data_IF_174801925116
#
_entry.id   IF_174801925116
#
_cell.length_a   1.000
_cell.length_b   1.000
_cell.length_c   1.000
_cell.angle_alpha   90.00
_cell.angle_beta   90.00
_cell.angle_gamma   90.00
#
_symmetry.space_group_name_H-M   'P 1'
#
loop_
_entity.id
_entity.type
_entity.pdbx_description
1 polymer ?
#
# COMPACT_ATOMS: atom_id res chain seq x y z
N UNK A 1 -10.94 36.80 -6.86
CA UNK A 1 -10.64 36.17 -5.41
C UNK A 1 -11.32 36.47 -4.22
N UNK A 2 -12.74 36.49 -4.00
CA UNK A 2 -13.69 37.40 -2.70
C UNK A 2 -12.72 36.71 -1.71
N UNK A 3 -12.42 37.54 -0.86
CA UNK A 3 -11.61 37.44 0.58
C UNK A 3 -12.73 37.93 2.02
N UNK A 4 -12.50 37.66 3.06
CA UNK A 4 -13.43 38.16 3.96
C UNK A 4 -12.96 39.21 4.66
N UNK A 5 -14.01 39.99 4.61
CA UNK A 5 -13.89 41.34 5.18
C UNK A 5 -12.88 41.72 6.29
N UNK A 6 -12.35 40.92 7.13
CA UNK A 6 -11.37 40.94 7.91
C UNK A 6 -10.14 40.83 7.06
N UNK A 7 -10.14 40.68 6.11
CA UNK A 7 -8.32 40.10 4.96
C UNK A 7 -8.69 41.54 4.61
N UNK A 8 -9.55 41.84 3.73
CA UNK A 8 -10.29 43.10 2.98
C UNK A 8 -9.84 44.31 3.87
N UNK A 9 -10.06 44.71 5.09
CA UNK A 9 -9.39 45.67 6.29
C UNK A 9 -8.27 45.72 6.42
N UNK A 10 -7.42 44.75 6.17
CA UNK A 10 -6.14 44.54 6.68
C UNK A 10 -5.10 44.92 5.45
N UNK A 11 -5.68 44.26 4.04
CA UNK A 11 -4.79 44.83 2.96
C UNK A 11 -5.30 46.23 3.29
N UNK A 12 -5.92 47.15 2.99
CA UNK A 12 -5.78 48.43 2.86
C UNK A 12 -4.89 49.14 3.81
N UNK A 13 -4.20 48.77 4.69
CA UNK A 13 -3.20 49.03 5.47
C UNK A 13 -1.38 48.76 4.68
N UNK A 14 -1.51 48.09 4.12
CA UNK A 14 -0.32 47.39 3.07
C UNK A 14 -0.55 48.49 1.39
N UNK A 15 0.68 48.48 1.35
CA UNK A 15 1.25 49.29 0.58
C UNK A 15 0.76 48.26 -1.19
N UNK A 16 0.73 49.15 -2.45
CA UNK A 16 -0.29 48.52 -3.25
C UNK A 16 1.20 47.59 -4.09
N UNK A 17 2.43 47.38 -3.72
CA UNK A 17 3.26 46.39 -3.91
C UNK A 17 2.90 45.00 -3.48
N UNK A 18 3.17 45.23 -2.17
CA UNK A 18 2.48 44.16 -0.55
C UNK A 18 1.39 43.66 -1.01
N UNK A 19 0.42 44.33 -1.20
CA UNK A 19 -0.93 43.63 -2.00
C UNK A 19 -1.00 42.88 -3.08
N UNK A 20 -0.61 43.09 -4.12
CA UNK A 20 -0.25 42.34 -5.20
C UNK A 20 0.84 41.22 -5.35
N UNK A 21 1.48 41.64 -4.17
CA UNK A 21 1.79 40.16 -3.67
C UNK A 21 1.58 39.20 -3.30
N UNK A 22 0.84 39.79 -2.44
CA UNK A 22 -0.08 38.91 -1.71
C UNK A 22 -1.29 38.10 -2.50
N UNK A 23 -2.16 38.64 -3.19
CA UNK A 23 -2.61 37.68 -4.44
C UNK A 23 -1.93 37.04 -5.49
N UNK A 24 -0.73 37.53 -5.85
CA UNK A 24 0.12 36.35 -6.17
C UNK A 24 0.79 35.29 -5.69
N UNK A 25 1.14 35.22 -4.06
CA UNK A 25 1.38 34.26 -3.03
C UNK A 25 -0.16 33.34 -3.11
N UNK A 26 -1.28 34.03 -2.90
CA UNK A 26 -2.88 33.41 -2.35
C UNK A 26 -2.18 32.43 -3.97
N UNK A 27 -2.63 32.94 -5.07
CA UNK A 27 -2.80 32.30 -6.66
C UNK A 27 -1.91 31.16 -6.24
N UNK A 28 -0.49 31.27 -6.08
CA UNK A 28 0.26 29.82 -5.89
C UNK A 28 0.33 29.12 -5.65
N UNK A 29 -0.30 29.63 -3.83
CA UNK A 29 -0.76 28.96 -3.09
C UNK A 29 -2.16 27.68 -3.41
N UNK A 30 -2.83 28.54 -4.66
CA UNK A 30 -4.06 27.71 -4.62
C UNK A 30 -3.58 26.72 -5.63
N UNK A 31 -2.91 27.14 -7.09
CA UNK A 31 -2.27 26.77 -7.83
C UNK A 31 -1.22 25.19 -7.75
N UNK A 32 -0.57 25.52 -6.46
CA UNK A 32 0.13 24.67 -5.72
C UNK A 32 -0.43 23.19 -5.08
N UNK A 33 -1.52 23.76 -4.69
CA UNK A 33 -2.56 22.66 -3.27
C UNK A 33 -2.94 21.86 -5.00
N UNK A 34 -3.86 23.05 -6.03
CA UNK A 34 -4.57 22.23 -7.40
C UNK A 34 -3.37 21.55 -8.69
N UNK A 35 -2.58 21.50 -8.09
CA UNK A 35 -1.60 20.77 -8.90
C UNK A 35 -0.86 19.34 -7.72
N UNK A 36 -1.20 19.70 -6.80
CA UNK A 36 -0.64 18.27 -5.49
C UNK A 36 -2.23 17.32 -5.59
N UNK A 37 -3.64 18.32 -5.58
CA UNK A 37 -4.22 17.29 -6.07
C UNK A 37 -4.82 16.44 -7.14
N UNK A 38 -4.19 17.40 -8.23
CA UNK A 38 -4.58 16.92 -9.82
C UNK A 38 -3.39 15.32 -9.28
N UNK A 39 -2.26 15.64 -9.20
CA UNK A 39 -1.50 14.54 -9.12
C UNK A 39 -1.79 13.14 -7.63
N UNK A 40 -2.37 13.67 -6.62
CA UNK A 40 -2.91 12.58 -5.72
C UNK A 40 -4.26 11.81 -5.80
N UNK A 41 -5.07 12.89 -6.40
CA UNK A 41 -6.30 12.08 -6.57
C UNK A 41 -6.81 11.30 -7.93
N UNK A 42 -7.09 10.15 -7.82
CA UNK A 42 -6.87 9.50 -9.31
C UNK A 42 -8.60 9.74 -9.91
N UNK A 43 -8.13 11.22 -10.36
CA UNK A 43 -9.25 12.14 -11.50
C UNK A 43 -9.38 11.55 -12.73
N UNK A 44 -8.45 10.76 -13.14
CA UNK A 44 -8.39 10.21 -14.36
C UNK A 44 -8.62 8.42 -14.19
N UNK A 45 -8.49 8.11 -12.94
CA UNK A 45 -9.32 6.52 -13.02
C UNK A 45 -10.10 6.21 -13.86
N UNK A 46 -10.25 5.46 -14.28
CA UNK A 46 -11.11 5.22 -15.19
C UNK A 46 -12.08 3.97 -15.08
N UNK A 47 -11.55 3.17 -13.87
CA UNK A 47 -12.65 2.04 -12.78
C UNK A 47 -13.29 3.09 -12.18
N UNK A 48 -12.61 4.28 -11.37
CA UNK A 48 -13.73 4.91 -10.69
C UNK A 48 -15.07 5.44 -11.46
N UNK A 49 -14.60 6.00 -12.71
CA UNK A 49 -15.60 6.34 -13.90
C UNK A 49 -16.68 5.64 -14.40
N UNK A 50 -16.50 4.47 -14.17
CA UNK A 50 -16.87 3.19 -14.51
C UNK A 50 -17.89 2.91 -13.50
N UNK A 51 -17.42 3.00 -11.93
CA UNK A 51 -18.53 2.27 -10.84
C UNK A 51 -19.39 3.42 -10.76
N UNK A 52 -19.67 4.73 -11.47
CA UNK A 52 -20.68 5.02 -11.26
C UNK A 52 -22.09 4.48 -12.01
N UNK A 53 -21.86 4.03 -13.01
CA UNK A 53 -23.17 2.52 -13.35
C UNK A 53 -23.84 1.48 -12.48
N UNK A 54 -23.31 1.86 -10.93
CA UNK A 54 -23.52 0.78 -9.51
C UNK A 54 -24.84 1.95 -8.60
N UNK A 55 -24.81 3.17 -9.43
CA UNK A 55 -26.09 4.19 -9.00
C UNK A 55 -27.69 3.32 -9.41
N UNK A 56 -28.45 3.20 -8.87
CA UNK A 56 -29.61 2.93 -9.25
C UNK A 56 -29.91 3.96 -10.56
N UNK A 57 -29.52 5.48 -10.61
CA UNK A 57 -30.11 6.51 -11.35
C UNK A 57 -29.42 6.24 -12.84
N UNK A 58 -27.89 5.67 -12.77
CA UNK A 58 -27.25 5.19 -13.99
C UNK A 58 -28.12 4.22 -14.26
N UNK A 59 -28.94 3.65 -13.78
CA UNK A 59 -29.23 1.58 -14.54
C UNK A 59 -29.77 2.18 -16.32
N UNK A 60 -30.39 2.91 -16.18
CA UNK A 60 -30.34 3.16 -18.05
C UNK A 60 -29.98 4.06 -18.53
N UNK A 61 -28.82 4.47 -17.76
CA UNK A 61 -27.48 5.05 -18.95
C UNK A 61 -27.01 4.47 -20.01
N UNK A 62 -27.36 4.91 -21.01
CA UNK A 62 -26.50 4.44 -22.77
C UNK A 62 -25.03 3.87 -22.32
N UNK A 63 -24.35 4.53 -21.28
CA UNK A 63 -22.63 4.20 -20.98
C UNK A 63 -22.52 2.96 -19.91
N UNK A 64 -23.98 2.95 -19.53
CA UNK A 64 -23.98 1.51 -18.01
C UNK A 64 -23.62 0.13 -18.23
N UNK A 65 -23.75 -0.09 -19.79
CA UNK A 65 -23.69 -1.47 -20.46
C UNK A 65 -21.65 -1.48 -20.52
N UNK A 66 -21.42 -0.67 -21.24
CA UNK A 66 -19.86 -0.57 -21.61
C UNK A 66 -19.35 -0.51 -19.77
N UNK A 67 -19.65 0.59 -19.25
CA UNK A 67 -19.20 0.56 -17.83
C UNK A 67 -18.96 -0.78 -17.04
N UNK A 68 -20.07 -1.48 -17.05
CA UNK A 68 -20.49 -2.94 -16.15
C UNK A 68 -19.36 -4.23 -16.85
N UNK A 69 -19.14 -4.42 -18.30
CA UNK A 69 -18.02 -4.89 -19.00
C UNK A 69 -16.39 -4.16 -18.67
N UNK A 70 -16.25 -3.01 -18.56
CA UNK A 70 -14.97 -2.38 -18.27
C UNK A 70 -14.55 -2.95 -17.34
N UNK A 71 -15.22 -2.70 -15.94
CA UNK A 71 -15.97 -3.07 -14.44
C UNK A 71 -14.74 -5.00 -14.48
N UNK A 72 -15.66 -5.19 -15.01
CA UNK A 72 -15.57 -6.78 -15.66
C UNK A 72 -14.53 -7.58 -15.49
N UNK A 73 -13.95 -6.86 -16.94
CA UNK A 73 -12.46 -6.70 -17.28
C UNK A 73 -11.46 -6.70 -16.42
N UNK A 74 -11.79 -5.16 -15.39
CA UNK A 74 -10.62 -4.99 -14.72
C UNK A 74 -10.64 -6.30 -13.52
N UNK A 75 -11.05 -6.74 -12.80
CA UNK A 75 -10.83 -7.84 -12.11
C UNK A 75 -11.14 -9.59 -12.47
N UNK A 76 -10.05 -9.59 -13.57
CA UNK A 76 -9.26 -10.70 -13.90
C UNK A 76 -9.60 -11.80 -12.88
N UNK A 77 -8.82 -11.54 -11.85
CA UNK A 77 -8.30 -12.49 -10.46
C UNK A 77 -9.42 -13.25 -10.27
N UNK A 78 -10.42 -12.54 -10.27
CA UNK A 78 -11.90 -13.17 -9.59
C UNK A 78 -13.01 -13.58 -10.75
N UNK A 79 -12.92 -12.68 -11.99
CA UNK A 79 -13.82 -13.01 -12.97
C UNK A 79 -13.13 -13.69 -14.03
N UNK A 80 -13.99 -14.61 -14.63
CA UNK A 80 -13.09 -15.41 -15.76
C UNK A 80 -14.04 -15.24 -16.62
N UNK A 81 -13.28 -15.37 -18.45
CA UNK A 81 -13.74 -15.00 -19.32
C UNK A 81 -15.19 -15.38 -19.70
N UNK A 82 -15.71 -16.51 -19.57
CA UNK A 82 -16.60 -16.98 -19.30
C UNK A 82 -18.11 -16.11 -18.70
N UNK A 83 -17.64 -16.20 -17.65
CA UNK A 83 -18.60 -15.14 -16.42
C UNK A 83 -18.63 -13.90 -17.00
N UNK A 84 -17.97 -13.04 -17.82
CA UNK A 84 -17.83 -11.83 -18.38
C UNK A 84 -19.09 -11.93 -18.93
N UNK A 85 -19.41 -12.92 -20.05
CA UNK A 85 -20.55 -12.78 -20.81
C UNK A 85 -21.54 -12.93 -20.62
N UNK A 86 -21.65 -13.78 -19.15
CA UNK A 86 -22.93 -13.80 -18.46
C UNK A 86 -23.58 -12.76 -17.62
N UNK A 87 -22.53 -12.24 -17.17
CA UNK A 87 -22.83 -10.77 -16.53
C UNK A 87 -23.20 -9.57 -17.94
N UNK A 88 -22.62 -9.48 -18.95
CA UNK A 88 -23.53 -9.18 -20.14
C UNK A 88 -25.00 -9.27 -20.22
N UNK A 89 -25.14 -10.84 -20.64
CA UNK A 89 -26.90 -11.19 -20.07
C UNK A 89 -27.60 -10.31 -19.30
N UNK A 90 -26.93 -11.19 -17.69
CA UNK A 90 -27.44 -10.53 -16.37
C UNK A 90 -27.65 -9.32 -16.52
N UNK A 91 -26.57 -8.48 -17.34
CA UNK A 91 -27.29 -6.98 -16.80
C UNK A 91 -28.16 -6.16 -17.50
N UNK A 92 -27.83 -7.16 -18.62
CA UNK A 92 -29.69 -6.62 -19.84
C UNK A 92 -31.07 -7.06 -19.09
N UNK A 93 -30.67 -8.41 -18.19
CA UNK A 93 -32.01 -8.30 -17.03
C UNK A 93 -32.26 -7.61 -16.17
N UNK A 94 -31.13 -7.67 -15.70
CA UNK A 94 -30.92 -6.00 -14.48
C UNK A 94 -31.44 -5.03 -15.07
N UNK A 95 -31.47 -4.30 -16.07
CA UNK A 95 -31.76 -3.19 -16.75
C UNK A 95 -33.64 -2.91 -17.01
N UNK A 96 -34.29 -4.43 -17.14
CA UNK A 96 -35.25 -4.63 -17.63
C UNK A 96 -36.37 -5.03 -16.56
N UNK A 97 -35.70 -5.33 -15.34
CA UNK A 97 -36.48 -5.61 -13.95
C UNK A 97 -37.09 -4.59 -13.52
N UNK A 98 -38.46 -4.84 -13.20
CA UNK A 98 -39.16 -3.36 -12.34
C UNK A 98 -38.37 -3.66 -10.88
N UNK A 99 -37.58 -2.31 -10.60
CA UNK A 99 -37.05 -1.87 -8.97
C UNK A 99 -38.20 -1.28 -8.63
N UNK A 100 -38.34 -1.67 -6.98
CA UNK A 100 -39.36 -0.99 -6.15
C UNK A 100 -38.27 0.26 -5.90
N UNK A 101 -38.90 1.86 -5.92
CA UNK A 101 -38.41 2.80 -5.85
C UNK A 101 -37.99 2.60 -4.25
N UNK A 102 -38.40 2.03 -3.07
CA UNK A 102 -38.14 1.97 -1.88
C UNK A 102 -36.94 0.94 -1.54
N UNK A 103 -36.18 0.48 -2.76
CA UNK A 103 -35.19 -0.25 -2.49
C UNK A 103 -34.07 0.94 -2.72
N UNK A 104 -33.99 1.87 -2.54
CA UNK A 104 -33.12 2.93 -3.40
C UNK A 104 -33.67 4.26 -3.15
N UNK A 105 -34.81 4.41 -2.51
CA UNK A 105 -34.98 5.77 -2.00
C UNK A 105 -35.99 5.39 -0.73
N UNK A 106 -35.37 6.31 0.87
CA UNK A 106 -35.78 6.58 1.91
C UNK A 106 -35.88 7.74 2.14
N UNK A 107 -37.48 8.23 2.71
CA UNK A 107 -38.01 9.89 2.83
C UNK A 107 -36.95 10.86 3.02
N UNK A 108 -36.62 11.38 1.82
CA UNK A 108 -35.84 12.38 1.03
C UNK A 108 -34.44 11.65 1.06
N UNK A 109 -33.73 10.93 1.52
CA UNK A 109 -32.62 10.53 1.32
C UNK A 109 -32.07 8.98 -0.06
N UNK A 110 -31.33 8.67 0.23
CA UNK A 110 -30.69 7.81 -0.60
C UNK A 110 -30.66 6.55 0.35
N UNK A 111 -30.91 5.28 0.55
CA UNK A 111 -30.35 3.83 1.07
C UNK A 111 -28.87 4.00 0.38
N UNK A 112 -28.00 3.32 1.64
CA UNK A 112 -26.76 2.78 0.99
C UNK A 112 -26.63 2.27 -0.03
N UNK A 113 -25.50 1.66 -1.16
CA UNK A 113 -25.63 1.44 -2.34
C UNK A 113 -25.56 -0.45 -2.07
N UNK A 114 -24.87 -0.88 -0.99
CA UNK A 114 -25.25 -2.18 -0.41
C UNK A 114 -26.18 -2.57 0.02
N UNK A 115 -27.22 -1.62 0.41
CA UNK A 115 -28.48 -1.82 1.00
C UNK A 115 -29.32 -2.26 -0.58
N UNK A 116 -29.07 -1.62 -1.77
CA UNK A 116 -30.01 -1.38 -2.86
C UNK A 116 -29.87 -2.63 -3.60
N UNK A 117 -28.30 -3.32 -3.75
CA UNK A 117 -27.72 -4.56 -4.39
C UNK A 117 -28.20 -5.56 -3.85
N UNK A 118 -28.20 -5.41 -2.27
CA UNK A 118 -28.88 -6.84 -1.61
C UNK A 118 -29.97 -7.37 -1.46
N UNK A 119 -30.81 -6.47 -2.25
CA UNK A 119 -31.94 -6.45 -2.56
C UNK A 119 -32.41 -7.28 -4.00
N UNK A 120 -31.12 -6.47 -5.12
CA UNK A 120 -31.60 -7.39 -6.11
C UNK A 120 -31.20 -8.47 -6.09
N UNK A 121 -29.72 -8.61 -5.41
CA UNK A 121 -29.45 -10.37 -5.34
C UNK A 121 -30.38 -11.41 -4.47
N UNK A 122 -31.58 -10.58 -3.84
CA UNK A 122 -32.41 -11.89 -3.32
C UNK A 122 -33.29 -12.18 -4.82
N UNK A 123 -33.33 -11.57 -5.70
CA UNK A 123 -34.11 -11.85 -7.11
C UNK A 123 -34.21 -13.30 -7.58
N UNK A 124 -35.29 -13.42 -7.37
CA UNK A 124 -35.54 -15.04 -7.60
C UNK A 124 -36.49 -15.24 -9.48
N UNK A 125 -35.76 -16.21 -9.78
CA UNK A 125 -37.03 -16.48 -11.52
C UNK A 125 -37.89 -17.68 -11.36
N UNK A 126 -39.15 -17.42 -11.45
CA UNK A 126 -40.33 -18.43 -11.34
C UNK A 126 -39.68 -19.65 -11.30
N UNK A 127 -38.70 -20.16 -11.19
CA UNK A 127 -38.19 -21.73 -10.62
C UNK A 127 -37.73 -21.45 -9.97
N UNK A 128 -37.88 -20.80 -8.72
CA UNK A 128 -36.99 -20.48 -8.06
C UNK A 128 -35.13 -20.73 -7.73
N UNK A 129 -34.66 -20.28 -8.26
CA UNK A 129 -33.33 -20.31 -8.63
C UNK A 129 -32.91 -18.67 -8.32
N UNK A 130 -31.25 -18.33 -8.21
CA UNK A 130 -31.17 -17.23 -8.13
C UNK A 130 -31.39 -16.58 -9.49
N UNK A 131 -31.79 -15.09 -9.60
CA UNK A 131 -32.33 -14.33 -10.97
C UNK A 131 -30.58 -14.31 -11.50
N UNK A 132 -29.67 -14.21 -10.81
CA UNK A 132 -28.49 -13.30 -11.12
C UNK A 132 -27.28 -14.31 -10.48
N UNK A 133 -26.18 -14.53 -11.17
CA UNK A 133 -25.19 -15.43 -10.66
C UNK A 133 -23.82 -15.26 -10.72
N UNK A 134 -23.02 -14.24 -11.63
CA UNK A 134 -22.38 -13.75 -11.68
C UNK A 134 -22.22 -12.80 -11.21
N UNK A 135 -23.55 -11.60 -12.07
CA UNK A 135 -23.38 -10.09 -11.77
C UNK A 135 -23.07 -9.94 -9.65
N UNK A 136 -23.87 -10.85 -9.15
CA UNK A 136 -23.61 -10.41 -7.62
C UNK A 136 -21.91 -10.35 -7.45
N UNK A 137 -21.52 -11.40 -7.63
CA UNK A 137 -19.51 -12.13 -7.44
C UNK A 137 -19.27 -10.72 -7.85
N UNK A 138 -19.45 -9.87 -9.20
CA UNK A 138 -18.72 -9.00 -9.55
C UNK A 138 -19.15 -7.79 -8.70
N UNK A 139 -20.55 -7.00 -8.50
CA UNK A 139 -20.79 -6.36 -7.43
C UNK A 139 -20.05 -5.78 -6.17
N UNK A 140 -20.32 -7.20 -5.39
CA UNK A 140 -19.15 -7.86 -4.01
C UNK A 140 -17.83 -7.74 -4.08
N UNK A 141 -17.25 -7.60 -5.14
CA UNK A 141 -16.01 -7.46 -5.56
C UNK A 141 -15.56 -5.96 -5.42
N UNK A 142 -16.78 -5.10 -5.86
CA UNK A 142 -16.61 -3.98 -6.64
C UNK A 142 -16.83 -2.88 -5.45
N UNK A 143 -18.05 -3.43 -4.06
CA UNK A 143 -18.44 -2.75 -3.02
C UNK A 143 -17.13 -3.10 -2.25
N UNK A 144 -16.53 -3.68 -1.83
CA UNK A 144 -15.45 -4.66 -1.23
C UNK A 144 -14.37 -3.45 -1.22
N UNK A 145 -14.06 -2.48 -2.77
CA UNK A 145 -13.25 -1.91 -2.32
C UNK A 145 -13.26 -1.03 -1.26
N UNK A 146 -12.19 -0.48 -1.10
CA UNK A 146 -11.82 0.45 -0.01
C UNK A 146 -12.24 1.70 -0.83
N UNK A 147 -12.82 2.81 -0.01
CA UNK A 147 -13.50 3.94 -0.78
C UNK A 147 -12.61 5.07 0.21
N UNK A 148 -11.42 4.57 0.73
CA UNK A 148 -10.45 5.99 1.85
C UNK A 148 -9.46 4.58 2.83
N UNK A 149 -8.77 6.58 2.65
CA UNK A 149 -7.53 5.93 3.84
C UNK A 149 -8.74 6.12 5.54
N UNK A 150 -10.14 6.38 5.78
CA UNK A 150 -10.49 6.15 6.82
C UNK A 150 -10.48 5.04 8.14
N UNK A 151 -10.68 3.53 7.01
CA UNK A 151 -11.08 2.40 8.07
C UNK A 151 -9.41 2.54 8.23
N UNK A 152 -8.45 2.74 7.77
CA UNK A 152 -7.00 2.19 8.07
C UNK A 152 -6.90 3.55 9.15
N UNK A 153 -6.99 4.35 9.14
CA UNK A 153 -6.63 5.77 10.58
C UNK A 153 -7.20 5.30 11.64
N UNK A 154 -9.09 4.54 10.97
CA UNK A 154 -9.45 4.07 12.22
C UNK A 154 -8.95 2.61 13.06
N UNK A 155 -8.33 1.87 11.97
CA UNK A 155 -7.77 1.29 12.81
C UNK A 155 -6.25 1.24 13.39
N UNK A 156 -5.74 2.42 12.91
CA UNK A 156 -4.92 2.94 13.49
C UNK A 156 -4.94 3.63 15.06
N UNK A 157 -5.78 4.17 15.15
CA UNK A 157 -6.27 4.88 16.69
C UNK A 157 -6.84 3.87 17.36
N UNK A 158 -7.88 2.17 17.21
CA UNK A 158 -8.18 1.29 17.58
C UNK A 158 -6.60 0.31 18.20
N UNK A 159 -5.66 0.41 17.41
CA UNK A 159 -4.10 0.24 17.74
C UNK A 159 -3.59 1.15 18.81
N UNK A 160 -4.08 2.45 18.74
CA UNK A 160 -3.27 3.27 19.50
C UNK A 160 -3.23 3.07 21.41
N UNK A 161 -4.83 2.23 21.43
CA UNK A 161 -5.45 1.48 22.72
C UNK A 161 -4.41 0.52 22.99
N UNK A 162 -4.26 -0.51 21.79
CA UNK A 162 -3.15 -1.70 22.26
C UNK A 162 -1.86 -1.48 22.66
N UNK A 163 -1.41 0.01 22.37
CA UNK A 163 -0.38 0.28 22.11
C UNK A 163 0.34 1.11 22.87
N UNK A 164 -0.50 1.29 24.18
CA UNK A 164 0.11 1.92 25.50
C UNK A 164 1.26 2.20 25.97
N UNK A 165 1.56 3.08 26.42
CA UNK A 165 3.15 3.77 26.65
C UNK A 165 4.37 2.26 27.76
N UNK A 166 3.16 1.62 28.71
CA UNK A 166 3.42 0.62 29.12
C UNK A 166 3.56 -0.86 28.32
N UNK A 167 3.34 -1.06 26.97
CA UNK A 167 2.53 -1.76 25.90
C UNK A 167 3.66 -1.24 24.62
N UNK A 168 4.63 -1.12 24.78
CA UNK A 168 5.49 -0.31 23.41
C UNK A 168 5.92 -1.48 23.09
N UNK A 169 6.32 -2.23 23.24
CA UNK A 169 7.33 -3.45 22.66
C UNK A 169 6.69 -4.93 22.79
N UNK A 170 5.24 -4.69 21.97
CA UNK A 170 4.52 -5.54 21.73
C UNK A 170 5.42 -5.38 20.01
N UNK A 171 5.55 -6.77 19.42
CA UNK A 171 5.87 -7.57 18.26
C UNK A 171 4.66 -7.14 17.24
N UNK A 172 4.43 -6.95 16.08
CA UNK A 172 3.39 -6.82 14.81
C UNK A 172 2.90 -8.34 15.42
N UNK A 173 2.86 -9.72 15.23
CA UNK A 173 2.75 -10.69 15.38
C UNK A 173 1.46 -10.38 16.53
N UNK A 174 2.13 -10.16 18.11
CA UNK A 174 1.70 -9.81 18.89
C UNK A 174 -0.15 -8.64 19.10
N UNK A 175 0.47 -7.64 18.16
CA UNK A 175 -0.43 -7.02 17.57
C UNK A 175 -1.45 -7.27 16.96
N UNK A 176 -1.31 -8.19 15.78
CA UNK A 176 -1.87 -8.63 14.80
C UNK A 176 -2.92 -10.01 15.75
N UNK A 177 -2.72 -10.66 16.39
CA UNK A 177 -3.40 -11.92 17.38
C UNK A 177 -4.27 -10.62 18.46
N UNK A 178 -3.97 -9.96 19.21
CA UNK A 178 -4.75 -9.05 19.94
C UNK A 178 -5.74 -8.54 18.72
N UNK A 179 -5.45 -7.96 17.79
CA UNK A 179 -6.54 -7.46 16.77
C UNK A 179 -7.29 -8.75 16.26
N UNK A 180 -6.84 -9.55 16.23
CA UNK A 180 -7.54 -10.40 15.37
C UNK A 180 -8.87 -10.80 16.21
N UNK A 181 -8.28 -11.38 18.00
CA UNK A 181 -9.24 -11.56 18.66
C UNK A 181 -10.53 -10.31 19.12
N UNK A 182 -10.00 -9.54 18.97
CA UNK A 182 -10.99 -8.05 19.22
C UNK A 182 -11.93 -7.46 18.39
N UNK A 183 -11.47 -8.45 16.94
CA UNK A 183 -12.10 -8.03 15.71
C UNK A 183 -13.08 -9.93 15.93
N UNK A 184 -12.91 -10.39 16.32
CA UNK A 184 -13.31 -11.75 16.18
C UNK A 184 -14.83 -11.52 17.42
N UNK A 185 -14.63 -11.13 18.54
CA UNK A 185 -15.42 -10.74 19.04
C UNK A 185 -16.49 -9.43 18.58
N UNK A 186 -15.94 -8.67 18.35
CA UNK A 186 -17.15 -7.31 16.93
C UNK A 186 -17.83 -8.16 16.48
N UNK A 187 -17.34 -9.21 15.87
CA UNK A 187 -17.55 -9.55 14.40
C UNK A 187 -18.74 -11.04 14.71
N UNK A 188 -18.40 -11.96 15.74
CA UNK A 188 -18.92 -12.78 15.98
C UNK A 188 -19.95 -12.82 17.03
N UNK A 189 -19.83 -12.32 17.96
CA UNK A 189 -20.36 -11.58 19.39
C UNK A 189 -20.70 -9.98 19.87
N UNK A 190 -21.18 -9.70 18.42
CA UNK A 190 -21.90 -8.38 18.14
C UNK A 190 -21.09 -7.88 19.48
N UNK A 191 -20.01 -7.60 19.64
CA UNK A 191 -19.18 -6.98 20.76
C UNK A 191 -18.86 -7.34 22.47
N UNK A 192 -19.58 -8.64 22.51
CA UNK A 192 -19.86 -8.83 23.97
C UNK A 192 -19.18 -10.17 23.77
N UNK A 193 -17.95 -10.67 24.67
CA UNK A 193 -17.30 -12.00 24.57
C UNK A 193 -18.45 -13.31 24.71
N UNK A 194 -19.10 -13.35 25.46
CA UNK A 194 -20.18 -14.38 26.06
C UNK A 194 -21.36 -14.62 24.98
N UNK A 195 -21.04 -14.17 24.01
CA UNK A 195 -22.25 -14.39 23.02
C UNK A 195 -21.21 -14.85 21.35
N UNK A 196 -19.80 -15.05 21.57
CA UNK A 196 -18.72 -15.41 20.39
C UNK A 196 -19.40 -16.77 20.69
N UNK A 197 -19.53 -17.56 19.43
CA UNK A 197 -19.83 -18.98 19.51
C UNK A 197 -18.10 -19.65 19.72
N UNK A 198 -18.59 -20.95 20.44
CA UNK A 198 -17.30 -21.58 20.87
C UNK A 198 -17.62 -22.80 20.03
N UNK A 199 -16.94 -22.58 18.53
CA UNK A 199 -16.47 -23.68 17.79
C UNK A 199 -15.43 -24.70 18.24
N UNK A 200 -16.02 -26.27 17.41
CA UNK A 200 -15.13 -27.18 17.35
C UNK A 200 -13.43 -26.66 16.88
N UNK A 201 -13.70 -26.05 15.67
CA UNK A 201 -12.50 -25.55 15.41
C UNK A 201 -11.39 -24.63 15.99
N UNK A 202 -12.44 -23.68 16.98
CA UNK A 202 -11.79 -22.77 17.93
C UNK A 202 -11.14 -23.86 19.07
N UNK A 203 -11.63 -24.64 19.62
CA UNK A 203 -11.10 -25.55 21.10
C UNK A 203 -10.15 -26.49 19.87
N UNK A 204 -9.88 -26.98 18.94
CA UNK A 204 -8.84 -27.60 18.37
C UNK A 204 -7.77 -26.90 18.15
N UNK A 205 -7.61 -25.90 17.71
CA UNK A 205 -7.16 -24.37 17.50
C UNK A 205 -6.54 -24.24 18.64
N UNK A 206 -6.90 -23.81 20.17
CA UNK A 206 -6.70 -23.65 21.18
C UNK A 206 -5.67 -24.77 21.99
N UNK A 207 -5.90 -26.33 21.73
CA UNK A 207 -5.18 -27.72 22.01
C UNK A 207 -3.63 -27.07 21.42
N UNK A 208 -3.78 -27.04 20.21
CA UNK A 208 -2.43 -26.90 19.49
C UNK A 208 -1.94 -25.56 19.87
N UNK A 209 -2.35 -25.07 20.60
CA UNK A 209 -1.68 -23.23 20.43
C UNK A 209 0.02 -23.57 21.49
N UNK A 210 -0.23 -23.88 22.49
CA UNK A 210 1.16 -24.85 23.24
C UNK A 210 2.40 -24.89 21.97
N UNK A 211 1.77 -26.30 21.35
CA UNK A 211 2.11 -26.76 20.64
C UNK A 211 3.71 -25.97 19.49
N UNK A 212 2.37 -24.88 18.93
CA UNK A 212 3.34 -24.01 17.81
C UNK A 212 3.60 -22.89 18.44
N UNK A 213 3.29 -22.81 19.71
CA UNK A 213 4.15 -21.63 20.34
C UNK A 213 5.70 -22.17 20.62
N UNK A 214 5.66 -23.11 20.97
CA UNK A 214 7.15 -24.10 21.28
C UNK A 214 7.60 -24.15 20.18
N UNK A 215 7.17 -24.71 18.60
CA UNK A 215 7.61 -24.31 17.24
C UNK A 215 8.39 -22.94 17.32
N UNK A 216 7.46 -22.52 17.41
CA UNK A 216 7.63 -20.95 17.18
C UNK A 216 9.07 -20.30 17.75
N UNK A 217 9.03 -20.72 19.28
CA UNK A 217 10.15 -20.58 19.88
C UNK A 217 11.76 -20.93 19.50
N UNK A 218 11.85 -21.91 19.04
CA UNK A 218 12.60 -22.73 18.77
C UNK A 218 13.37 -22.10 17.34
N UNK A 219 12.54 -21.84 16.33
CA UNK A 219 12.30 -21.28 15.00
C UNK A 219 13.27 -19.41 15.43
N UNK A 220 12.83 -19.01 16.64
CA UNK A 220 13.32 -17.61 16.65
C UNK A 220 14.93 -18.19 16.74
N UNK A 221 14.91 -19.24 18.08
CA UNK A 221 16.24 -19.30 18.26
C UNK A 221 17.29 -19.05 17.79
N UNK A 222 17.12 -19.86 16.41
CA UNK A 222 17.88 -20.81 15.46
C UNK A 222 17.65 -20.03 14.16
N UNK A 223 16.92 -18.60 14.08
CA UNK A 223 17.24 -17.40 13.68
C UNK A 223 18.03 -16.64 14.12
N UNK A 224 18.67 -16.25 15.42
CA UNK A 224 19.34 -15.51 16.50
C UNK A 224 20.54 -16.10 15.78
N UNK A 225 20.72 -17.18 16.24
CA UNK A 225 21.94 -17.94 15.80
C UNK A 225 22.70 -17.79 14.73
N UNK A 226 21.63 -17.96 13.80
CA UNK A 226 22.32 -17.86 12.33
C UNK A 226 22.47 -16.20 11.89
N UNK A 227 21.59 -15.44 12.40
CA UNK A 227 21.89 -14.09 11.75
C UNK A 227 23.33 -13.58 13.00
N UNK A 228 23.85 -14.26 14.25
CA UNK A 228 24.93 -13.67 14.71
C UNK A 228 26.47 -14.47 14.22
N UNK A 229 25.90 -15.41 13.70
CA UNK A 229 27.19 -16.26 12.87
C UNK A 229 27.27 -15.21 11.51
N UNK A 230 26.45 -14.86 10.94
CA UNK A 230 26.08 -14.28 9.27
C UNK A 230 27.26 -12.49 9.48
N UNK A 231 26.55 -12.02 10.74
CA UNK A 231 27.19 -11.18 11.68
C UNK A 231 28.85 -11.34 11.87
N UNK A 232 29.30 -12.40 12.08
CA UNK A 232 30.65 -12.58 12.64
C UNK A 232 31.62 -13.13 11.36
N UNK A 233 30.98 -13.33 10.56
CA UNK A 233 31.09 -13.83 9.37
C UNK A 233 31.60 -12.71 8.08
N UNK A 234 30.52 -11.54 8.35
CA UNK A 234 30.95 -10.31 7.63
C UNK A 234 31.87 -9.73 8.58
N UNK A 235 32.04 -9.43 9.40
CA UNK A 235 33.35 -8.87 10.67
C UNK A 235 34.31 -9.39 9.87
N UNK A 236 34.56 -10.69 9.96
CA UNK A 236 35.50 -11.35 9.57
C UNK A 236 36.26 -11.14 8.15
N UNK A 237 35.31 -11.07 7.24
CA UNK A 237 35.72 -10.68 5.97
C UNK A 237 35.94 -9.32 5.35
N UNK A 238 35.50 -8.68 6.35
CA UNK A 238 35.67 -7.32 6.77
C UNK A 238 37.50 -7.27 6.97
N UNK A 239 37.52 -7.96 8.13
CA UNK A 239 38.97 -7.37 8.97
C UNK A 239 39.88 -8.39 7.66
N UNK A 240 39.48 -9.28 6.86
CA UNK A 240 40.65 -9.79 5.85
C UNK A 240 40.38 -9.24 4.81
N UNK A 241 39.17 -8.35 4.32
CA UNK A 241 39.63 -7.33 3.20
C UNK A 241 40.57 -5.97 3.72
N UNK A 242 40.62 -6.05 4.72
CA UNK A 242 41.13 -4.51 5.86
C UNK A 242 42.65 -4.93 5.60
N UNK A 243 43.09 -6.59 6.19
CA UNK A 243 44.36 -6.79 5.86
C UNK A 243 44.94 -6.93 3.92
N UNK A 244 44.20 -7.03 3.69
CA UNK A 244 44.41 -7.60 2.00
C UNK A 244 44.99 -6.11 1.33
N UNK A 245 44.25 -5.02 1.45
CA UNK A 245 44.39 -3.73 1.10
C UNK A 245 45.26 -3.26 1.79
N UNK A 246 46.02 -3.11 3.17
CA UNK A 246 47.13 -2.70 4.08
C UNK A 246 48.38 -3.46 3.14
N UNK A 247 48.56 -5.26 2.99
CA UNK A 247 49.68 -5.75 1.71
C UNK A 247 49.78 -5.38 0.72
N UNK A 248 48.58 -5.13 0.01
CA UNK A 248 48.81 -4.29 -1.42
C UNK A 248 49.44 -2.85 -1.81
N UNK A 249 49.08 -2.31 -0.46
CA UNK A 249 49.59 -0.67 -0.38
C UNK A 249 50.96 -0.74 0.22
N UNK A 250 51.58 -1.81 1.00
CA UNK A 250 52.94 -1.97 1.06
C UNK A 250 53.74 -2.58 0.35
N UNK A 251 52.98 -3.48 -1.02
CA UNK A 251 53.75 -4.01 -2.06
C UNK A 251 54.07 -3.15 -3.39
N UNK A 252 53.07 -1.70 -3.12
CA UNK A 252 53.40 -1.01 -3.89
C UNK A 252 54.17 -0.12 -3.86
N UNK A 253 54.45 0.30 -2.43
CA UNK A 253 55.67 0.90 -1.81
C UNK A 253 56.67 0.13 -2.44
N UNK A 254 56.53 -1.12 -2.11
CA UNK A 254 58.52 -1.98 -2.26
C UNK A 254 58.71 -1.55 -3.89
N UNK A 255 56.95 -1.65 -4.78
CA UNK A 255 57.38 -1.83 -5.85
C UNK A 255 58.20 -0.55 -6.56
N UNK A 256 57.54 0.84 -5.85
CA UNK A 256 58.29 1.84 -6.29
C UNK A 256 59.58 2.15 -5.71
N UNK A 257 59.58 1.98 -4.77
CA UNK A 257 61.45 2.02 -3.95
C UNK A 257 62.34 0.74 -5.20
N UNK A 258 61.92 -0.19 -5.39
CA UNK A 258 62.69 -1.02 -6.16
C UNK A 258 62.64 -0.12 -7.59
N UNK A 259 61.70 0.89 -8.54
CA UNK A 259 61.84 0.83 -9.61
C UNK A 259 63.10 2.58 -9.47
N UNK A 260 62.96 2.70 -8.51
CA UNK A 260 63.69 4.28 -7.96
C UNK A 260 65.04 3.86 -7.94
N UNK A 261 65.74 2.18 -7.08
CA UNK A 261 66.88 1.96 -7.30
C UNK A 261 66.88 1.50 -8.56
N UNK A 262 66.52 1.03 -9.23
CA UNK A 262 66.74 0.43 -10.38
C UNK A 262 67.12 1.88 -11.37
N UNK A 263 66.05 2.94 -11.76
CA UNK A 263 66.77 4.10 -12.18
C UNK A 263 67.95 4.78 -11.65
N UNK A 264 68.43 4.96 -10.37
CA UNK A 264 69.66 4.62 -10.05
C UNK A 264 70.92 4.12 -10.39
N UNK A 265 70.84 2.81 -10.37
CA UNK A 265 71.67 1.92 -11.06
C UNK A 265 71.75 2.12 -12.63
N UNK A 266 70.75 2.34 -13.54
CA UNK A 266 70.79 2.99 -14.78
C UNK A 266 71.27 4.26 -15.16
N UNK A 267 71.36 5.47 -14.10
CA UNK A 267 71.82 6.56 -14.31
C UNK A 267 73.65 6.27 -13.82
N UNK A 268 73.85 5.46 -12.73
CA UNK A 268 74.98 5.37 -12.28
C UNK A 268 75.83 4.80 -13.35
N UNK A 269 75.79 3.51 -14.38
CA UNK A 269 75.71 2.87 -15.58
C UNK A 269 75.95 3.37 -16.65
N UNK A 270 75.12 4.44 -16.87
CA UNK A 270 75.54 5.66 -18.17
C UNK A 270 76.62 6.33 -17.91
N UNK A 271 76.45 6.53 -16.64
CA UNK A 271 77.95 7.95 -16.18
C UNK A 271 79.44 6.92 -15.79
N UNK A 272 79.43 5.99 -15.82
CA UNK A 272 80.43 4.91 -15.94
C UNK A 272 80.91 4.75 -17.02
N UNK A 273 79.81 4.44 -17.89
CA UNK A 273 80.40 4.31 -19.74
C UNK A 273 80.25 5.75 -20.37
N UNK A 274 79.60 6.58 -19.82
CA UNK A 274 80.24 7.78 -20.42
C UNK A 274 81.48 8.76 -20.02
N UNK A 275 81.98 8.24 -18.50
CA UNK A 275 83.35 8.44 -18.03
C UNK A 275 84.18 7.81 -18.61
N UNK A 276 84.25 6.36 -19.48
CA UNK A 276 85.44 5.23 -19.62
C UNK A 276 85.42 5.91 -21.34
N UNK A 277 84.08 6.32 -22.29
CA UNK A 277 84.72 7.06 -23.32
C UNK A 277 85.17 8.33 -23.36
N UNK A 278 85.28 9.02 -22.40
CA UNK A 278 85.97 10.24 -22.29
C UNK A 278 87.48 10.25 -22.29
N UNK A 279 88.05 9.11 -21.73
CA UNK A 279 89.17 8.82 -21.64
C UNK A 279 90.13 8.04 -22.82
N UNK A 280 89.49 8.11 -24.18
CA UNK A 280 90.39 8.00 -25.43
C UNK A 280 90.33 9.14 -26.29
#
# INVERSE_FOLDING_TARGET
>A
LDIGEATRLGLNNLSNEENKQFFSDIRNIYSSITKELTRTLPLNNDLLRHLKCLHPMMRHSETSHISIMNIARSFPQMIVPDEIDRINAEWYLYQNENIPNEWYEKTNEYHAIDYYWKNIFTLKTNTGTDKFIALPKLIKCVLALSHGNADVERGFSENAFLLTDDRSLLSDASINGLRATRDGVKFFGNGKPHEVPITKALLDSVRGAHSRYCIDLEKRQQELLTNKNLVNEEKQNDFFIEKQNDLYDEQKCLHKNLTNIQKMIDEGTERLTSAISSKD
#
